data_IF_290656581107
#
_entry.id   IF_290656581107
#
_cell.length_a   1.000
_cell.length_b   1.000
_cell.length_c   1.000
_cell.angle_alpha   90.00
_cell.angle_beta   90.00
_cell.angle_gamma   90.00
#
_symmetry.space_group_name_H-M   'P 1'
#
loop_
_entity.id
_entity.type
_entity.pdbx_description
1 polymer ?
#
# COMPACT_ATOMS: atom_id res chain seq x y z
N UNK A 1 -58.85 3.89 -4.61
CA UNK A 1 -58.29 4.70 -3.97
C UNK A 1 -56.78 3.85 -3.51
N UNK A 2 -55.45 3.62 -3.84
CA UNK A 2 -54.47 2.91 -3.46
C UNK A 2 -54.06 3.83 -2.66
N UNK A 3 -53.32 3.15 -1.51
CA UNK A 3 -53.04 3.72 -0.16
C UNK A 3 -51.31 3.71 -0.82
N UNK A 4 -51.09 5.10 -0.42
CA UNK A 4 -50.07 5.63 -0.42
C UNK A 4 -48.70 5.83 0.97
N UNK A 5 -48.42 4.49 1.30
CA UNK A 5 -48.00 4.24 2.52
C UNK A 5 -46.31 4.28 2.15
N UNK A 6 -45.92 6.39 2.30
CA UNK A 6 -44.15 6.20 2.49
C UNK A 6 -43.44 5.69 3.61
N UNK A 7 -42.92 4.90 2.89
CA UNK A 7 -41.73 3.86 4.18
C UNK A 7 -40.68 5.42 4.34
N UNK A 8 -40.73 6.04 5.10
CA UNK A 8 -39.73 6.93 5.89
C UNK A 8 -38.15 5.99 5.81
N UNK A 9 -37.23 6.48 5.30
CA UNK A 9 -35.97 6.19 5.10
C UNK A 9 -35.28 6.88 6.64
N UNK A 10 -34.96 5.83 7.47
CA UNK A 10 -34.23 6.23 8.63
C UNK A 10 -33.19 7.65 8.68
N UNK A 11 -33.01 7.86 9.06
CA UNK A 11 -31.86 9.43 9.15
C UNK A 11 -30.99 8.86 9.74
N UNK A 12 -29.70 8.82 8.88
CA UNK A 12 -28.27 8.50 8.93
C UNK A 12 -27.99 9.80 10.21
N UNK A 13 -27.65 8.74 11.45
CA UNK A 13 -27.06 9.55 12.30
C UNK A 13 -25.61 9.90 12.34
N UNK A 14 -25.27 11.22 12.05
CA UNK A 14 -24.41 12.33 12.27
C UNK A 14 -23.45 11.60 12.94
N UNK A 15 -21.89 11.29 12.17
CA UNK A 15 -20.93 10.81 12.89
C UNK A 15 -20.88 12.00 14.51
N UNK A 16 -20.89 11.26 15.62
CA UNK A 16 -20.15 12.21 16.80
C UNK A 16 -18.87 12.52 16.84
N UNK A 17 -18.79 13.66 16.35
CA UNK A 17 -17.12 14.50 16.60
C UNK A 17 -16.67 14.45 17.63
N UNK A 18 -15.91 13.33 17.53
CA UNK A 18 -14.79 12.81 18.60
C UNK A 18 -13.90 14.04 19.15
N UNK A 19 -14.27 14.19 20.36
CA UNK A 19 -13.38 15.13 20.98
C UNK A 19 -11.66 14.89 20.19
N UNK A 20 -10.69 15.59 19.76
CA UNK A 20 -9.46 15.50 19.36
C UNK A 20 -9.25 15.33 20.65
N UNK A 21 -8.45 14.18 21.34
CA UNK A 21 -7.49 13.89 22.72
C UNK A 21 -7.10 14.99 22.93
N UNK A 22 -6.37 15.53 24.23
CA UNK A 22 -5.49 16.56 24.51
C UNK A 22 -4.13 16.01 24.00
N UNK A 23 -2.94 16.67 23.75
CA UNK A 23 -1.55 16.32 23.24
C UNK A 23 -1.08 17.13 24.26
N UNK A 24 0.07 15.98 24.67
CA UNK A 24 1.23 16.51 25.45
C UNK A 24 2.67 16.36 24.89
N UNK A 25 3.19 16.80 24.89
CA UNK A 25 4.91 17.28 24.64
C UNK A 25 5.98 16.73 25.71
N UNK A 26 6.98 15.58 25.55
CA UNK A 26 7.86 14.85 26.37
C UNK A 26 8.84 15.21 25.28
N UNK A 27 10.52 15.61 26.15
CA UNK A 27 11.38 15.33 25.29
C UNK A 27 11.98 14.16 26.27
N UNK A 28 12.67 13.11 25.38
CA UNK A 28 13.64 11.93 25.67
C UNK A 28 14.96 11.96 24.93
N UNK A 29 16.08 11.49 26.11
CA UNK A 29 17.01 10.99 25.49
C UNK A 29 17.36 10.14 24.01
N UNK A 30 18.21 9.91 23.75
CA UNK A 30 18.41 9.62 22.00
C UNK A 30 18.14 7.88 22.57
N UNK A 31 18.90 7.61 23.40
CA UNK A 31 18.73 5.93 23.75
C UNK A 31 17.68 5.44 23.85
N UNK A 32 16.66 6.70 24.72
CA UNK A 32 15.13 5.82 25.34
C UNK A 32 14.15 6.39 24.04
N UNK A 33 14.23 7.28 23.12
CA UNK A 33 13.58 7.41 22.22
C UNK A 33 13.73 6.26 21.28
N UNK A 34 14.84 5.84 20.73
CA UNK A 34 15.27 4.71 20.07
C UNK A 34 14.55 3.42 20.49
N UNK A 35 14.94 3.29 22.19
CA UNK A 35 13.96 1.98 22.21
C UNK A 35 12.15 2.32 22.38
N UNK A 36 11.64 3.64 22.56
CA UNK A 36 10.06 3.27 22.15
C UNK A 36 9.84 3.25 20.51
N UNK A 37 10.86 3.88 19.67
CA UNK A 37 10.50 3.53 18.26
C UNK A 37 10.66 2.02 18.18
N UNK A 38 11.64 1.65 18.52
CA UNK A 38 11.81 -0.16 18.63
C UNK A 38 10.32 -0.69 19.38
N UNK A 39 9.82 -0.34 19.89
CA UNK A 39 8.71 -1.04 20.36
C UNK A 39 9.34 -1.80 21.58
N UNK A 40 10.36 -1.38 22.06
CA UNK A 40 11.00 -2.29 23.21
C UNK A 40 10.66 -1.52 24.72
N UNK A 41 10.93 -0.08 24.80
CA UNK A 41 10.19 0.70 25.87
C UNK A 41 8.84 1.21 25.79
N UNK A 42 7.92 0.52 26.73
CA UNK A 42 6.65 0.94 26.38
C UNK A 42 5.84 1.63 28.11
N UNK A 43 7.03 1.84 29.36
CA UNK A 43 6.97 2.92 29.93
C UNK A 43 7.74 3.96 30.35
N UNK A 44 7.12 5.39 30.60
CA UNK A 44 7.75 6.63 30.28
C UNK A 44 7.67 6.66 32.27
N UNK A 45 8.77 7.33 32.38
CA UNK A 45 8.81 7.30 34.22
C UNK A 45 8.81 8.98 34.10
N UNK A 46 8.18 9.75 34.92
CA UNK A 46 8.49 11.10 35.22
C UNK A 46 8.14 11.55 36.63
N UNK A 47 8.57 12.51 37.08
CA UNK A 47 8.24 13.29 38.50
C UNK A 47 6.61 13.76 38.29
N UNK A 48 5.93 13.84 39.18
CA UNK A 48 4.58 13.98 38.83
C UNK A 48 4.47 15.53 38.93
N UNK A 49 4.66 16.79 38.18
CA UNK A 49 4.30 17.90 38.43
C UNK A 49 2.76 18.34 38.39
N UNK A 50 2.86 19.42 38.57
CA UNK A 50 0.93 19.83 38.01
C UNK A 50 1.13 19.58 36.64
N UNK A 51 1.58 19.86 35.35
CA UNK A 51 1.67 19.76 34.03
C UNK A 51 1.65 18.01 33.94
N UNK A 52 2.15 17.22 34.47
CA UNK A 52 2.31 15.87 34.17
C UNK A 52 1.03 15.42 34.92
N UNK A 53 0.85 15.83 35.88
CA UNK A 53 -0.76 14.97 36.16
C UNK A 53 -1.91 15.38 35.63
N UNK A 54 -1.99 16.04 34.61
CA UNK A 54 -3.24 16.50 33.83
C UNK A 54 -3.26 15.56 32.70
N UNK A 55 -2.12 14.56 32.55
CA UNK A 55 -2.06 13.36 31.43
C UNK A 55 -3.32 12.48 32.07
N UNK A 56 -4.12 12.39 30.93
CA UNK A 56 -4.82 10.69 30.95
C UNK A 56 -5.21 9.64 30.39
N UNK A 57 -5.21 8.91 30.42
CA UNK A 57 -5.46 7.40 29.80
C UNK A 57 -6.53 8.06 28.58
N UNK A 58 -5.91 7.60 27.31
CA UNK A 58 -6.28 7.32 26.02
C UNK A 58 -5.46 9.02 25.25
N UNK A 59 -5.26 9.59 26.03
CA UNK A 59 -4.13 11.01 25.32
C UNK A 59 -2.95 10.39 24.86
N UNK A 60 -2.93 11.33 23.62
CA UNK A 60 -1.72 11.32 23.12
C UNK A 60 -0.26 12.01 23.40
N UNK A 61 1.04 11.43 23.82
CA UNK A 61 2.20 12.22 24.32
C UNK A 61 2.99 12.09 22.77
N UNK A 62 3.46 12.90 22.20
CA UNK A 62 4.32 13.49 21.84
C UNK A 62 5.47 13.26 21.96
N UNK A 63 6.68 12.59 21.80
CA UNK A 63 7.83 12.20 22.62
C UNK A 63 9.19 12.69 21.32
N UNK A 64 9.29 13.31 21.69
CA UNK A 64 11.03 13.98 20.76
C UNK A 64 12.11 13.44 21.50
N UNK A 65 12.68 13.34 20.43
CA UNK A 65 13.92 12.93 20.49
C UNK A 65 14.77 14.16 20.86
N UNK A 66 15.67 14.12 21.73
CA UNK A 66 16.64 15.65 22.36
C UNK A 66 17.26 16.13 21.50
N UNK A 67 18.05 15.27 20.64
CA UNK A 67 19.34 15.65 19.80
C UNK A 67 18.95 16.06 18.21
N UNK A 68 17.96 15.34 17.88
CA UNK A 68 17.20 15.63 16.60
C UNK A 68 16.28 15.93 15.91
N UNK A 69 15.32 15.98 17.41
CA UNK A 69 13.90 16.87 17.11
C UNK A 69 12.90 15.90 16.45
N UNK A 70 13.35 14.48 16.13
CA UNK A 70 12.28 13.65 15.54
C UNK A 70 11.17 13.26 16.38
N UNK A 71 10.16 13.37 16.27
CA UNK A 71 8.78 13.19 16.86
C UNK A 71 8.29 11.89 16.40
N UNK A 72 7.65 11.01 18.02
CA UNK A 72 7.11 9.75 17.94
C UNK A 72 6.08 9.82 18.82
N UNK A 73 4.65 9.39 18.43
CA UNK A 73 3.12 9.35 18.99
C UNK A 73 3.59 8.07 19.96
N UNK A 74 2.26 8.74 20.97
CA UNK A 74 2.28 7.32 21.98
C UNK A 74 1.18 7.84 22.65
N UNK A 75 0.50 6.62 22.62
CA UNK A 75 -1.66 6.50 23.40
C UNK A 75 -0.85 6.57 24.58
N UNK A 76 -1.53 6.96 25.95
CA UNK A 76 -1.57 6.81 27.19
C UNK A 76 -2.35 5.54 27.30
N UNK A 77 -2.16 4.50 28.04
CA UNK A 77 -3.02 3.28 28.76
C UNK A 77 -3.33 3.42 30.43
N UNK A 78 -2.26 3.68 31.03
CA UNK A 78 -2.57 4.03 32.01
C UNK A 78 -1.35 4.65 32.75
N UNK A 79 -1.72 5.31 33.83
CA UNK A 79 -1.00 6.23 34.66
C UNK A 79 -1.01 6.04 36.03
N UNK A 80 0.05 5.26 36.70
CA UNK A 80 0.42 5.09 37.94
C UNK A 80 1.09 5.97 38.72
N UNK A 81 0.54 6.16 40.07
CA UNK A 81 1.88 7.41 40.96
C UNK A 81 1.99 6.48 41.97
N UNK A 82 3.14 6.89 42.45
CA UNK A 82 4.23 6.36 43.66
C UNK A 82 4.32 7.16 44.45
N UNK A 83 5.63 7.04 45.25
CA UNK A 83 5.58 7.69 46.23
C UNK A 83 6.87 8.09 46.01
N UNK A 84 8.09 7.43 45.57
CA UNK A 84 9.33 6.99 45.18
C UNK A 84 9.57 6.50 43.93
N UNK A 85 10.87 6.58 43.38
CA UNK A 85 11.28 6.01 42.28
C UNK A 85 11.38 4.10 42.94
N UNK A 86 12.07 3.98 43.93
CA UNK A 86 11.49 2.41 44.48
C UNK A 86 10.39 2.08 44.38
N UNK A 87 9.70 2.95 45.40
CA UNK A 87 7.77 1.77 44.39
C UNK A 87 7.68 1.82 43.68
N UNK A 88 8.10 2.26 42.53
CA UNK A 88 7.66 2.44 41.52
C UNK A 88 8.05 0.72 40.77
N UNK A 89 9.41 0.95 40.80
CA UNK A 89 10.95 -0.66 40.34
C UNK A 89 10.12 -1.64 40.93
N UNK A 90 9.85 -1.20 42.25
CA UNK A 90 9.59 -2.81 42.89
C UNK A 90 8.32 -3.04 42.34
N UNK A 91 7.30 -2.20 41.27
CA UNK A 91 6.30 -2.41 40.99
C UNK A 91 6.04 -2.66 39.53
N UNK A 92 6.63 -1.92 39.27
CA UNK A 92 6.61 -2.17 37.70
C UNK A 92 7.94 -2.85 36.68
N UNK A 93 7.54 -3.19 35.41
CA UNK A 93 8.45 -3.99 35.16
C UNK A 93 9.85 -3.28 34.71
N UNK A 94 11.15 -3.14 35.07
CA UNK A 94 12.22 -2.03 34.38
C UNK A 94 12.68 -2.49 33.43
N UNK A 95 12.43 -3.91 33.00
CA UNK A 95 12.47 -3.96 31.42
C UNK A 95 11.85 -3.08 30.17
N UNK A 96 10.40 -2.80 30.78
CA UNK A 96 9.80 -1.96 29.99
C UNK A 96 10.11 -0.45 30.17
N UNK A 97 10.79 -0.37 30.90
CA UNK A 97 11.24 1.47 31.20
C UNK A 97 12.58 1.52 30.60
N UNK A 98 13.33 0.81 30.83
CA UNK A 98 14.53 0.78 30.18
C UNK A 98 15.63 -0.73 30.02
N UNK A 99 15.14 -1.27 28.56
CA UNK A 99 14.80 -2.63 28.59
C UNK A 99 16.86 -2.48 28.68
N UNK A 100 17.69 -1.70 28.13
CA UNK A 100 18.91 -2.43 28.09
C UNK A 100 19.91 -1.83 29.62
N UNK A 101 19.05 -1.25 30.55
CA UNK A 101 19.94 -1.13 31.84
C UNK A 101 19.03 -2.39 33.46
N UNK A 102 20.22 -2.53 34.07
CA UNK A 102 19.45 -2.65 34.91
C UNK A 102 18.61 -1.99 36.19
N UNK A 103 17.87 -2.95 37.00
CA UNK A 103 17.24 -2.38 37.90
C UNK A 103 17.95 -0.69 38.83
N UNK A 104 18.82 -1.48 39.07
CA UNK A 104 20.15 -0.09 40.25
C UNK A 104 20.62 0.52 39.36
N UNK A 105 21.27 0.66 38.13
CA UNK A 105 21.07 1.52 36.82
C UNK A 105 20.23 2.88 36.71
N UNK A 106 18.91 1.84 36.63
CA UNK A 106 17.98 2.53 36.28
C UNK A 106 17.41 3.57 37.26
N UNK A 107 17.99 2.99 38.72
CA UNK A 107 17.46 3.64 39.75
C UNK A 107 18.21 5.12 40.05
N UNK A 108 19.47 4.54 39.80
CA UNK A 108 21.04 5.77 40.06
C UNK A 108 20.42 6.37 38.73
N UNK A 109 20.40 6.52 37.35
CA UNK A 109 19.79 7.16 36.00
C UNK A 109 18.97 8.28 36.57
N UNK A 110 17.20 7.37 37.10
CA UNK A 110 16.42 8.30 37.60
C UNK A 110 16.69 9.33 38.43
N UNK A 111 17.55 9.15 39.62
CA UNK A 111 18.23 10.48 40.86
C UNK A 111 18.99 11.26 39.93
N UNK A 112 19.87 10.83 38.69
CA UNK A 112 20.83 11.72 38.42
C UNK A 112 19.98 12.39 37.65
N UNK A 113 18.94 12.03 37.24
CA UNK A 113 17.92 13.14 36.22
C UNK A 113 17.07 14.31 37.36
N UNK A 114 16.62 13.75 38.38
CA UNK A 114 15.64 14.03 39.47
C UNK A 114 16.39 14.19 40.47
N UNK A 115 16.50 15.44 40.60
CA UNK A 115 17.37 15.55 42.68
C UNK A 115 16.01 15.10 43.38
N UNK A 116 16.52 14.98 45.08
CA UNK A 116 15.16 14.77 45.74
C UNK A 116 14.42 15.20 46.16
N UNK A 117 14.34 16.98 45.96
CA UNK A 117 13.16 17.94 46.09
C UNK A 117 12.17 17.06 44.60
N UNK A 118 12.71 16.88 43.77
CA UNK A 118 11.93 16.72 42.62
C UNK A 118 10.83 15.13 42.89
N UNK A 119 11.57 14.47 43.48
CA UNK A 119 11.32 12.91 43.54
C UNK A 119 10.34 13.02 44.84
N UNK A 120 10.31 13.73 45.67
CA UNK A 120 9.67 14.24 46.70
C UNK A 120 7.85 14.25 46.39
N UNK A 121 7.75 14.92 44.85
CA UNK A 121 6.53 15.14 44.71
C UNK A 121 5.67 13.99 43.94
N UNK A 122 6.18 13.00 44.20
CA UNK A 122 5.79 11.75 43.45
C UNK A 122 6.32 11.45 41.84
N UNK A 123 5.85 10.03 41.92
CA UNK A 123 6.46 9.75 40.55
C UNK A 123 5.57 8.84 39.67
N UNK A 124 5.32 8.93 38.30
CA UNK A 124 4.33 8.73 37.41
C UNK A 124 5.15 7.94 36.46
N UNK A 125 4.57 6.70 36.50
CA UNK A 125 4.37 5.65 35.60
C UNK A 125 3.32 6.12 34.37
N UNK A 126 3.75 6.35 33.28
CA UNK A 126 3.03 5.87 31.96
C UNK A 126 3.07 5.11 30.99
N UNK A 127 2.06 4.23 31.05
CA UNK A 127 2.08 2.82 30.19
C UNK A 127 1.65 3.77 28.67
N UNK A 128 1.85 3.32 28.12
CA UNK A 128 1.63 3.75 26.66
C UNK A 128 2.19 2.64 25.58
N UNK A 129 1.11 2.94 24.08
CA UNK A 129 1.10 2.01 22.79
C UNK A 129 1.56 3.03 21.65
N UNK A 130 2.86 2.54 21.15
CA UNK A 130 3.61 2.92 20.42
C UNK A 130 2.39 3.64 19.31
N UNK A 131 2.11 4.60 18.03
CA UNK A 131 1.77 5.11 17.51
C UNK A 131 1.92 5.33 16.18
N UNK A 132 2.49 4.43 15.38
CA UNK A 132 3.51 4.54 14.18
C UNK A 132 3.59 5.69 13.39
N UNK A 133 2.11 6.25 13.03
CA UNK A 133 1.52 7.54 12.31
C UNK A 133 0.59 8.00 13.23
N UNK A 134 0.48 9.45 13.15
CA UNK A 134 -0.09 10.44 13.62
C UNK A 134 -0.71 11.06 12.11
N UNK A 135 -2.32 11.45 11.76
CA UNK A 135 -3.03 12.18 10.97
C UNK A 135 -2.47 13.28 10.89
N UNK A 136 -2.35 13.67 9.36
CA UNK A 136 -1.67 15.22 9.54
C UNK A 136 -0.47 15.25 9.48
N UNK A 137 0.32 14.53 10.22
CA UNK A 137 1.86 14.74 10.53
C UNK A 137 2.47 14.52 8.83
N UNK A 138 3.88 15.30 8.67
CA UNK A 138 4.30 15.18 7.76
C UNK A 138 5.13 13.88 7.58
N UNK A 139 5.12 13.26 6.24
CA UNK A 139 5.94 11.75 5.74
C UNK A 139 7.51 11.84 6.86
N UNK A 140 7.98 11.12 7.27
CA UNK A 140 9.39 11.26 7.53
C UNK A 140 9.99 11.70 7.05
N UNK A 141 10.03 11.52 5.54
CA UNK A 141 10.90 11.36 4.29
C UNK A 141 10.14 11.91 2.91
N UNK A 142 11.30 12.92 2.02
CA UNK A 142 10.43 13.44 1.04
C UNK A 142 9.73 12.58 0.09
N UNK A 143 8.99 12.67 -0.45
CA UNK A 143 8.75 11.54 -1.66
C UNK A 143 9.63 11.41 -2.13
N UNK A 144 10.28 11.88 -2.40
CA UNK A 144 12.13 11.45 -3.58
C UNK A 144 12.60 10.39 -2.82
N UNK A 145 12.87 10.45 -1.34
CA UNK A 145 13.15 9.70 -0.94
C UNK A 145 12.73 8.20 -0.50
N UNK A 146 11.54 8.86 -0.30
CA UNK A 146 10.36 7.50 -0.10
C UNK A 146 10.43 6.66 -1.54
N UNK A 147 10.23 7.10 -2.58
CA UNK A 147 10.50 6.47 -3.75
C UNK A 147 11.63 5.82 -4.10
N UNK A 148 12.73 6.01 -3.44
CA UNK A 148 13.96 4.96 -3.28
C UNK A 148 13.91 4.28 -2.60
N UNK A 149 13.02 3.93 -1.38
CA UNK A 149 12.98 2.73 -0.63
C UNK A 149 11.91 1.41 -0.62
N UNK A 150 11.12 2.12 -2.02
CA UNK A 150 10.07 0.85 -2.20
C UNK A 150 10.26 0.39 -3.83
N UNK A 151 9.94 -0.60 -3.92
CA UNK A 151 10.42 -1.53 -5.38
C UNK A 151 9.69 -1.00 -6.25
N UNK A 152 10.85 -0.77 -7.14
CA UNK A 152 10.35 -0.65 -8.55
C UNK A 152 9.46 -1.61 -9.33
N UNK A 153 8.67 -1.32 -9.88
CA UNK A 153 7.64 -2.04 -10.96
C UNK A 153 7.47 -0.89 -12.31
N UNK A 154 7.43 -1.77 -13.40
CA UNK A 154 7.19 -1.78 -14.93
C UNK A 154 5.82 -1.70 -14.78
N UNK A 155 4.77 -0.84 -15.54
CA UNK A 155 3.60 -0.88 -16.02
C UNK A 155 3.14 -1.50 -17.88
N UNK A 156 2.52 -2.16 -18.19
CA UNK A 156 2.03 -2.21 -19.16
C UNK A 156 0.37 -2.16 -19.09
N UNK A 157 0.00 -1.83 -20.68
CA UNK A 157 -1.03 -1.64 -20.97
C UNK A 157 -1.21 -2.30 -22.43
N UNK A 158 -2.43 -3.27 -22.35
CA UNK A 158 -2.78 -4.46 -23.85
C UNK A 158 -4.52 -3.86 -23.66
N UNK A 159 -4.81 -4.43 -25.20
CA UNK A 159 -6.13 -4.32 -25.48
C UNK A 159 -6.44 -5.90 -25.94
N UNK A 160 -7.54 -6.41 -25.27
CA UNK A 160 -8.10 -7.90 -25.40
C UNK A 160 -8.91 -7.60 -26.70
N UNK A 161 -9.12 -7.80 -28.11
CA UNK A 161 -9.72 -8.49 -28.90
C UNK A 161 -10.06 -8.86 -29.51
N UNK A 162 -11.18 -9.35 -30.66
CA UNK A 162 -11.65 -10.32 -30.62
C UNK A 162 -12.61 -10.31 -31.85
N UNK A 163 -12.82 -11.40 -32.69
CA UNK A 163 -13.62 -11.11 -34.17
C UNK A 163 -15.03 -10.98 -33.86
N UNK A 164 -16.29 -11.40 -34.58
CA UNK A 164 -17.41 -11.04 -34.72
C UNK A 164 -17.72 -12.84 -34.12
N UNK A 165 -17.14 -13.77 -33.84
CA UNK A 165 -17.24 -15.29 -33.21
C UNK A 165 -16.78 -14.94 -32.13
N UNK A 166 -16.68 -13.95 -31.14
CA UNK A 166 -15.62 -13.94 -30.09
C UNK A 166 -15.02 -14.58 -29.73
N UNK A 167 -13.58 -15.02 -30.97
CA UNK A 167 -12.68 -15.78 -31.36
C UNK A 167 -11.32 -14.59 -30.83
N UNK A 168 -10.75 -14.78 -29.82
CA UNK A 168 -9.55 -13.98 -29.46
C UNK A 168 -8.47 -13.75 -30.86
N UNK A 169 -8.24 -12.49 -30.88
CA UNK A 169 -7.02 -12.05 -31.86
C UNK A 169 -5.58 -12.14 -31.05
N UNK A 170 -4.93 -12.60 -31.62
CA UNK A 170 -3.51 -12.03 -31.08
C UNK A 170 -2.51 -11.99 -32.01
N UNK A 171 -1.23 -10.84 -31.70
CA UNK A 171 0.16 -11.01 -32.35
C UNK A 171 1.48 -11.56 -31.63
N UNK A 172 1.79 -11.93 -32.75
CA UNK A 172 3.27 -12.61 -32.73
C UNK A 172 4.09 -11.84 -32.81
N UNK A 173 5.03 -11.62 -31.45
CA UNK A 173 6.58 -10.70 -31.85
C UNK A 173 7.44 -11.81 -32.47
N UNK A 174 8.77 -10.77 -33.16
CA UNK A 174 10.06 -10.93 -33.45
C UNK A 174 10.60 -11.17 -32.67
N UNK A 175 10.56 -10.70 -31.20
CA UNK A 175 11.45 -10.98 -29.92
C UNK A 175 11.60 -12.11 -29.67
N UNK A 176 12.66 -12.83 -29.15
CA UNK A 176 12.85 -13.96 -28.25
C UNK A 176 12.16 -15.37 -28.81
N UNK A 177 11.44 -15.89 -27.83
CA UNK A 177 10.73 -17.18 -28.34
C UNK A 177 9.47 -17.11 -29.30
N UNK A 178 9.45 -15.49 -29.58
CA UNK A 178 8.36 -15.44 -30.82
C UNK A 178 6.96 -15.56 -30.00
N UNK A 179 6.59 -15.18 -28.95
CA UNK A 179 5.79 -15.30 -28.24
C UNK A 179 4.46 -14.59 -28.80
N UNK A 180 2.75 -15.30 -28.65
CA UNK A 180 1.56 -14.69 -28.84
C UNK A 180 1.32 -13.45 -27.91
N UNK A 181 0.86 -12.31 -28.23
CA UNK A 181 0.42 -11.63 -27.11
C UNK A 181 -0.47 -10.55 -27.51
N UNK A 182 -1.46 -10.20 -26.49
CA UNK A 182 -2.20 -8.79 -27.00
C UNK A 182 -1.86 -7.77 -27.45
N UNK A 183 -2.12 -7.02 -28.54
CA UNK A 183 -1.60 -5.59 -28.66
C UNK A 183 -1.61 -4.83 -27.24
N UNK A 184 -0.58 -3.95 -27.50
CA UNK A 184 -0.18 -3.29 -26.37
C UNK A 184 1.51 -3.62 -25.96
N UNK A 185 1.62 -2.69 -25.04
CA UNK A 185 3.05 -2.62 -24.63
C UNK A 185 3.68 -1.50 -23.02
N UNK A 186 4.58 -1.12 -22.82
CA UNK A 186 5.06 -1.03 -21.41
C UNK A 186 4.70 0.76 -21.49
N UNK A 187 4.43 1.23 -20.44
CA UNK A 187 4.20 2.51 -20.01
C UNK A 187 5.75 3.07 -19.80
N UNK A 188 5.62 3.58 -21.45
CA UNK A 188 6.76 4.61 -21.64
C UNK A 188 6.83 6.12 -21.79
N UNK A 189 5.98 6.65 -22.27
CA UNK A 189 5.43 7.85 -22.63
C UNK A 189 5.27 8.66 -21.56
N UNK A 190 6.13 9.53 -21.03
CA UNK A 190 5.39 10.39 -19.64
C UNK A 190 4.07 10.85 -20.06
N UNK A 191 3.33 10.84 -18.48
CA UNK A 191 2.14 11.71 -18.49
C UNK A 191 0.74 10.80 -19.42
N UNK A 192 1.46 9.32 -20.22
CA UNK A 192 0.65 8.40 -20.55
C UNK A 192 -0.31 7.38 -19.11
N UNK A 193 -2.00 7.08 -19.07
CA UNK A 193 -1.72 6.00 -18.77
C UNK A 193 -2.07 4.83 -19.34
N UNK A 194 -2.21 3.41 -18.60
CA UNK A 194 -2.34 2.63 -19.18
C UNK A 194 -3.04 2.05 -20.18
N UNK A 195 -4.56 2.63 -19.81
CA UNK A 195 -5.16 2.49 -21.42
C UNK A 195 -4.84 3.04 -22.62
N UNK A 196 -4.34 4.53 -22.23
CA UNK A 196 -3.79 5.40 -23.33
C UNK A 196 -3.04 5.02 -24.34
N UNK A 197 -1.55 3.95 -22.94
CA UNK A 197 -0.72 3.22 -23.96
C UNK A 197 -1.27 2.00 -24.71
N UNK A 198 -2.67 1.24 -23.80
CA UNK A 198 -2.58 0.07 -25.25
C UNK A 198 -3.09 0.86 -26.00
N UNK A 199 -3.70 1.88 -26.15
CA UNK A 199 -4.38 2.45 -27.45
C UNK A 199 -3.77 3.00 -28.73
N UNK A 200 -2.44 3.72 -28.11
CA UNK A 200 -1.20 3.75 -28.62
C UNK A 200 -0.12 2.81 -29.57
N UNK A 201 -0.11 1.87 -28.42
CA UNK A 201 0.43 0.81 -29.28
C UNK A 201 -0.34 -0.11 -29.94
N UNK A 202 -1.42 -0.43 -29.52
CA UNK A 202 -2.17 -0.98 -30.67
C UNK A 202 -2.71 0.00 -31.86
N UNK A 203 -2.52 1.14 -32.33
CA UNK A 203 -2.45 1.83 -33.37
C UNK A 203 -1.08 1.81 -34.26
N UNK A 204 0.45 1.51 -33.31
CA UNK A 204 1.35 1.16 -33.89
C UNK A 204 1.91 0.33 -34.54
N UNK A 205 0.92 -1.03 -33.51
CA UNK A 205 1.35 -2.12 -33.80
C UNK A 205 0.37 -2.98 -34.68
N UNK A 206 -0.69 -2.22 -35.58
CA UNK A 206 -1.98 -2.91 -36.30
C UNK A 206 -2.41 -1.92 -37.27
N UNK A 207 -2.03 -1.06 -36.83
CA UNK A 207 -2.62 0.27 -37.85
C UNK A 207 -4.04 0.81 -37.57
N UNK A 208 -4.54 0.32 -36.71
CA UNK A 208 -6.23 0.05 -36.15
C UNK A 208 -6.30 0.45 -34.86
N UNK A 209 -7.22 1.90 -34.60
CA UNK A 209 -7.90 2.74 -33.57
C UNK A 209 -8.51 1.60 -33.36
N UNK A 210 -8.23 0.99 -32.00
CA UNK A 210 -8.82 0.05 -31.10
C UNK A 210 -9.20 0.67 -29.76
N UNK A 211 -10.16 -0.05 -29.41
CA UNK A 211 -10.98 0.23 -27.93
C UNK A 211 -11.46 1.68 -27.09
N UNK A 212 -12.04 2.16 -28.89
CA UNK A 212 -12.55 3.72 -28.34
C UNK A 212 -13.79 3.58 -27.20
N UNK A 213 -14.51 2.80 -26.73
CA UNK A 213 -15.30 2.53 -26.37
C UNK A 213 -15.03 2.63 -25.01
N UNK A 214 -16.42 2.40 -23.90
CA UNK A 214 -16.05 2.50 -22.52
C UNK A 214 -15.34 1.68 -22.04
N UNK A 215 -13.90 2.50 -21.37
CA UNK A 215 -12.80 1.24 -20.35
C UNK A 215 -13.26 0.42 -19.95
N UNK A 216 -12.84 -0.39 -20.16
CA UNK A 216 -13.61 -2.14 -19.34
C UNK A 216 -12.63 -2.81 -19.08
N UNK A 217 -12.03 -2.65 -17.77
CA UNK A 217 -11.01 -3.44 -17.45
C UNK A 217 -11.49 -4.95 -16.83
N UNK A 218 -10.70 -6.27 -17.96
CA UNK A 218 -10.97 -7.43 -18.02
C UNK A 218 -9.92 -8.36 -17.22
N UNK A 219 -8.36 -8.21 -17.08
CA UNK A 219 -7.07 -8.51 -17.04
C UNK A 219 -6.64 -7.42 -16.38
N UNK A 220 -6.23 -7.81 -14.40
CA UNK A 220 -4.84 -7.18 -13.46
C UNK A 220 -4.19 -8.42 -13.34
N UNK A 221 -2.68 -8.01 -14.05
CA UNK A 221 -1.77 -9.15 -14.16
C UNK A 221 -0.64 -8.38 -13.24
N UNK A 222 -0.19 -9.61 -12.40
CA UNK A 222 1.06 -9.29 -11.59
C UNK A 222 2.08 -10.25 -11.54
N UNK A 223 2.95 -9.78 -12.18
CA UNK A 223 4.30 -10.47 -12.82
C UNK A 223 5.45 -10.13 -11.82
N UNK A 224 5.81 -11.19 -11.17
CA UNK A 224 6.50 -11.21 -10.35
C UNK A 224 8.26 -11.64 -11.09
N UNK A 225 9.48 -10.19 -10.55
CA UNK A 225 10.42 -10.36 -11.28
C UNK A 225 11.07 -11.84 -11.00
N UNK A 226 12.32 -12.09 -11.97
CA UNK A 226 12.73 -13.06 -12.40
C UNK A 226 14.07 -13.13 -12.95
N UNK A 227 15.01 -14.12 -13.43
CA UNK A 227 16.44 -13.93 -13.89
C UNK A 227 16.12 -13.36 -14.75
N UNK A 228 15.22 -13.27 -15.92
CA UNK A 228 15.48 -12.58 -16.84
C UNK A 228 14.76 -11.17 -17.10
N UNK A 229 14.26 -10.83 -16.26
CA UNK A 229 13.41 -9.72 -15.56
C UNK A 229 13.50 -9.38 -14.35
N UNK A 230 14.35 -8.57 -13.82
CA UNK A 230 14.39 -8.40 -12.45
C UNK A 230 13.70 -6.90 -11.84
N UNK A 231 12.66 -6.75 -12.74
CA UNK A 231 11.32 -5.99 -11.98
C UNK A 231 10.16 -6.68 -12.40
N UNK A 232 9.30 -6.11 -11.20
CA UNK A 232 8.63 -6.42 -11.17
C UNK A 232 7.18 -5.97 -12.25
N UNK A 233 6.32 -6.84 -12.75
CA UNK A 233 5.27 -5.68 -13.78
C UNK A 233 3.78 -6.21 -13.38
N UNK A 234 3.21 -4.90 -13.73
CA UNK A 234 1.88 -4.59 -13.34
C UNK A 234 1.16 -4.77 -14.94
N UNK A 235 0.69 -5.50 -15.19
CA UNK A 235 -0.32 -5.69 -16.78
C UNK A 235 -1.99 -5.08 -16.44
N UNK A 236 -2.34 -4.22 -16.58
CA UNK A 236 -3.48 -3.94 -17.43
C UNK A 236 -4.35 -4.52 -18.54
N UNK A 237 -5.42 -5.16 -19.03
CA UNK A 237 -5.61 -5.58 -20.03
C UNK A 237 -7.64 -4.78 -20.46
N UNK A 238 -7.36 -4.32 -21.09
CA UNK A 238 -8.69 -3.55 -21.15
C UNK A 238 -9.81 -4.33 -22.32
N UNK A 239 -10.64 -4.40 -22.82
CA UNK A 239 -11.43 -4.99 -23.27
C UNK A 239 -11.64 -4.04 -24.50
N UNK A 240 -11.02 -4.15 -25.67
CA UNK A 240 -10.67 -3.79 -27.24
C UNK A 240 -11.88 -4.12 -28.38
N UNK A 241 -12.42 -4.68 -27.92
CA UNK A 241 -14.11 -4.78 -28.43
C UNK A 241 -13.99 -5.99 -29.22
N UNK A 242 -14.90 -6.07 -30.42
CA UNK A 242 -14.74 -6.83 -31.69
C UNK A 242 -14.60 -6.11 -32.72
N UNK A 243 -13.78 -6.90 -33.46
CA UNK A 243 -13.50 -6.19 -34.82
C UNK A 243 -14.00 -7.01 -35.84
N UNK A 244 -14.72 -6.22 -36.98
CA UNK A 244 -14.82 -7.07 -38.29
C UNK A 244 -14.31 -7.68 -39.06
N UNK A 245 -14.37 -8.15 -40.49
CA UNK A 245 -13.94 -9.26 -41.02
C UNK A 245 -12.89 -8.09 -42.23
N UNK A 246 -13.54 -6.85 -42.45
CA UNK A 246 -12.99 -5.80 -42.67
C UNK A 246 -12.06 -5.29 -42.17
N UNK A 247 -12.11 -5.13 -40.76
CA UNK A 247 -11.11 -4.37 -39.82
C UNK A 247 -9.69 -5.73 -39.90
N UNK A 248 -9.93 -6.56 -39.58
CA UNK A 248 -8.99 -7.42 -39.43
C UNK A 248 -8.21 -7.87 -40.81
N UNK A 249 -9.05 -7.71 -42.16
CA UNK A 249 -7.89 -7.55 -43.19
C UNK A 249 -7.44 -6.19 -43.24
N UNK A 250 -7.91 -5.21 -42.97
CA UNK A 250 -6.90 -3.59 -42.36
C UNK A 250 -6.06 -3.82 -41.56
N UNK A 251 -6.11 -4.72 -40.82
CA UNK A 251 -4.33 -4.96 -39.89
C UNK A 251 -3.50 -4.83 -40.36
N UNK A 252 -1.76 -3.99 -40.12
CA UNK A 252 -1.12 -3.51 -41.05
C UNK A 252 -0.09 -3.39 -39.57
N UNK A 253 0.75 -4.87 -39.67
CA UNK A 253 1.95 -5.26 -38.51
C UNK A 253 2.92 -4.07 -38.65
N UNK A 254 3.38 -3.55 -37.43
CA UNK A 254 4.68 -3.44 -37.40
C UNK A 254 5.98 -4.49 -37.66
N UNK A 255 6.68 -4.27 -38.33
CA UNK A 255 7.35 -6.00 -39.10
C UNK A 255 8.55 -6.12 -38.23
N UNK A 256 8.90 -4.82 -37.32
CA UNK A 256 10.32 -4.62 -36.32
C UNK A 256 9.89 -5.25 -34.76
N UNK A 257 8.28 -5.32 -34.67
CA UNK A 257 8.05 -5.57 -33.60
C UNK A 257 6.80 -6.95 -33.72
N UNK A 258 6.10 -7.25 -34.57
CA UNK A 258 5.26 -8.16 -35.03
C UNK A 258 5.28 -8.64 -36.55
N UNK A 259 5.48 -10.17 -36.69
CA UNK A 259 5.60 -11.15 -38.15
C UNK A 259 4.27 -11.75 -38.54
N UNK A 260 3.74 -11.90 -37.49
CA UNK A 260 1.87 -12.42 -37.97
C UNK A 260 1.29 -11.92 -37.00
N UNK A 261 -0.04 -11.84 -37.25
CA UNK A 261 -1.27 -11.81 -36.24
C UNK A 261 -2.31 -13.31 -36.79
N UNK A 262 -3.13 -13.62 -35.24
CA UNK A 262 -4.01 -14.68 -35.85
C UNK A 262 -5.03 -14.73 -35.37
N UNK A 263 -6.56 -15.82 -35.60
CA UNK A 263 -7.65 -15.69 -34.91
C UNK A 263 -8.27 -17.04 -34.43
N UNK A 264 -8.09 -17.56 -33.50
CA UNK A 264 -8.25 -18.39 -33.55
C UNK A 264 -9.54 -19.20 -31.96
N UNK A 265 -9.45 -20.26 -32.18
CA UNK A 265 -10.73 -20.50 -30.43
C UNK A 265 -9.47 -20.57 -29.47
N UNK A 266 -10.19 -20.63 -28.28
CA UNK A 266 -9.97 -20.63 -27.23
C UNK A 266 -8.76 -22.20 -26.67
N UNK A 267 -8.97 -23.51 -27.73
CA UNK A 267 -8.90 -24.28 -27.12
C UNK A 267 -7.09 -24.37 -28.53
N UNK A 268 -7.42 -23.89 -29.75
CA UNK A 268 -6.48 -23.91 -30.15
C UNK A 268 -5.07 -23.18 -30.07
N UNK A 269 -5.55 -21.55 -29.39
CA UNK A 269 -4.54 -20.81 -28.40
C UNK A 269 -3.89 -21.83 -27.53
N UNK A 270 -4.63 -22.62 -27.04
CA UNK A 270 -3.97 -23.43 -25.41
C UNK A 270 -2.86 -24.15 -26.11
N UNK A 271 -2.93 -24.48 -26.89
CA UNK A 271 -2.08 -25.15 -27.32
C UNK A 271 -0.77 -24.51 -28.37
N UNK A 272 -0.55 -23.39 -28.96
CA UNK A 272 -0.11 -22.01 -29.29
C UNK A 272 1.09 -21.24 -28.73
N UNK A 273 0.55 -20.89 -27.41
CA UNK A 273 0.96 -19.75 -26.21
C UNK A 273 1.65 -21.19 -25.09
N UNK A 274 2.38 -20.10 -24.69
CA UNK A 274 3.21 -20.77 -23.92
C UNK A 274 2.14 -20.82 -22.50
N UNK A 275 2.56 -21.51 -21.82
CA UNK A 275 1.33 -21.88 -20.30
C UNK A 275 0.56 -20.30 -19.51
N UNK A 276 2.08 -19.12 -19.34
CA UNK A 276 2.38 -18.29 -18.67
C UNK A 276 1.13 -17.32 -19.68
N UNK A 277 1.17 -17.18 -20.62
CA UNK A 277 0.62 -15.93 -21.60
C UNK A 277 -0.71 -16.43 -21.89
N UNK A 278 -0.71 -18.21 -22.18
CA UNK A 278 -2.79 -18.89 -22.41
C UNK A 278 -2.66 -18.27 -20.88
N UNK A 279 -2.61 -18.74 -19.70
CA UNK A 279 -3.18 -18.45 -18.42
C UNK A 279 -3.83 -16.78 -18.59
N UNK A 280 -2.75 -15.64 -19.08
CA UNK A 280 -3.79 -14.36 -19.32
C UNK A 280 -5.02 -14.67 -19.80
N UNK A 281 -5.07 -15.18 -21.19
CA UNK A 281 -5.83 -15.43 -22.21
C UNK A 281 -7.16 -16.39 -21.46
N UNK A 282 -7.02 -17.24 -20.64
CA UNK A 282 -8.36 -18.15 -20.45
C UNK A 282 -9.06 -17.14 -18.95
N UNK A 283 -7.66 -16.68 -18.12
CA UNK A 283 -8.34 -15.97 -17.02
C UNK A 283 -9.29 -14.34 -17.52
N UNK A 284 -9.32 -13.72 -18.63
CA UNK A 284 -10.10 -12.94 -19.16
C UNK A 284 -11.60 -13.50 -19.52
N UNK A 285 -11.52 -15.19 -20.49
CA UNK A 285 -12.65 -15.59 -20.84
C UNK A 285 -13.51 -15.82 -19.77
N UNK A 286 -12.75 -16.38 -18.80
CA UNK A 286 -14.06 -16.67 -17.75
C UNK A 286 -14.00 -15.24 -16.76
N UNK A 287 -13.37 -14.03 -16.40
CA UNK A 287 -14.24 -12.78 -16.27
C UNK A 287 -15.31 -12.64 -17.02
N UNK A 288 -15.05 -12.80 -18.48
CA UNK A 288 -15.76 -12.31 -19.49
C UNK A 288 -17.81 -13.46 -19.71
N UNK A 289 -17.42 -15.02 -18.56
CA UNK A 289 -18.20 -15.56 -18.45
C UNK A 289 -19.15 -15.14 -17.38
N UNK A 290 -18.45 -14.14 -16.39
CA UNK A 290 -19.12 -14.21 -15.32
C UNK A 290 -18.74 -14.52 -13.79
N UNK A 291 -17.20 -14.93 -13.82
CA UNK A 291 -16.61 -15.68 -13.05
C UNK A 291 -16.40 -14.50 -12.32
N UNK A 292 -16.51 -13.08 -12.43
CA UNK A 292 -16.01 -12.01 -11.79
C UNK A 292 -14.62 -11.48 -12.44
N UNK A 293 -14.15 -10.34 -12.22
CA UNK A 293 -12.99 -9.61 -12.56
C UNK A 293 -11.60 -10.39 -12.67
N UNK A 294 -10.68 -10.61 -13.68
CA UNK A 294 -9.80 -11.70 -13.61
C UNK A 294 -8.48 -10.87 -12.84
N UNK A 295 -7.72 -11.47 -12.05
CA UNK A 295 -6.50 -11.54 -10.80
C UNK A 295 -6.00 -12.42 -11.66
N UNK A 296 -4.36 -11.77 -11.92
CA UNK A 296 -3.98 -13.45 -11.65
C UNK A 296 -1.86 -13.03 -11.84
N UNK A 297 -1.81 -13.85 -11.04
CA UNK A 297 -0.29 -13.71 -10.54
C UNK A 297 0.66 -14.79 -11.19
N UNK A 298 2.07 -14.38 -11.65
CA UNK A 298 2.59 -15.30 -12.64
C UNK A 298 3.96 -14.67 -12.15
N UNK A 299 4.93 -15.88 -12.36
CA UNK A 299 6.61 -15.71 -11.97
C UNK A 299 6.81 -15.82 -13.39
N UNK A 300 8.82 -15.46 -13.26
CA UNK A 300 9.24 -15.25 -14.90
C UNK A 300 9.77 -16.27 -15.27
#
# INVERSE_FOLDING_TARGET
MPDDTHQAIPAVSSPRTREVPREHHMRLLPRYYRQVEAGRKTIEVRVATPRKRDIAAGETVVLHDRDTGRELDVVVRRITSYPSFEDLLDTEDPARIDPDGTPGELLSTLRSIYPPAKEALGVLALAFDHRPARPGRPMPMTPTQYAETVPHHTVYGCLYVRDERDRPVQLRSVYGSRPWQFPGGNLDAQGEDPLQTARREAVEETGLDLGQGAPRLVLTHFLHAGPRLPLNKVGLVFDGGRLTADQLDRIRLDPAEHDMWAVHALATWQGLMAPRAFACLDAIERARRGEGPAYLVTHT
#
